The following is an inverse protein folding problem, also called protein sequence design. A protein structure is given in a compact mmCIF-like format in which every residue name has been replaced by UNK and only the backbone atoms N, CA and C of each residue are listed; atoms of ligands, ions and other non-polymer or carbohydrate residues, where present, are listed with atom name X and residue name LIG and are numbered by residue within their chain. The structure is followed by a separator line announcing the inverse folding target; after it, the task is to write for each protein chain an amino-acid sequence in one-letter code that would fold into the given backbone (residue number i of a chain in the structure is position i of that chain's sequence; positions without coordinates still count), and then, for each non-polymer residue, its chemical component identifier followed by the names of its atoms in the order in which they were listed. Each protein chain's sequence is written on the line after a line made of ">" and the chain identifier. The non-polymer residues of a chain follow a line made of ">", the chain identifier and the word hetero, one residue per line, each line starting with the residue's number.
data_IF_368878158123
#
_entry.id   IF_368878158123
#
_cell.length_a   1.000
_cell.length_b   1.000
_cell.length_c   1.000
_cell.angle_alpha   90.00
_cell.angle_beta   90.00
_cell.angle_gamma   90.00
#
_symmetry.space_group_name_H-M   'P 1'
#
loop_
_entity.id
_entity.type
_entity.pdbx_description
1 polymer ?
#
# COMPACT_ATOMS: atom_id res chain seq x y z
N UNK A 1 -16.88 27.77 17.82
CA UNK A 1 -16.99 26.69 17.96
C UNK A 1 -15.75 26.13 17.44
N UNK A 2 -14.58 25.74 18.02
CA UNK A 2 -13.43 25.21 18.31
C UNK A 2 -13.59 23.70 16.93
N UNK A 3 -13.32 24.18 15.61
CA UNK A 3 -12.90 22.74 15.05
C UNK A 3 -11.44 22.09 15.58
N UNK A 4 -11.48 20.96 15.94
CA UNK A 4 -10.52 20.29 16.45
C UNK A 4 -9.80 20.36 15.08
N UNK A 5 -8.70 20.58 14.87
CA UNK A 5 -7.37 20.27 13.96
C UNK A 5 -8.08 18.84 13.42
N UNK A 6 -7.89 18.50 12.24
CA UNK A 6 -8.74 17.43 11.55
C UNK A 6 -7.66 16.02 12.12
N UNK A 7 -7.60 15.29 12.87
CA UNK A 7 -6.35 14.14 13.31
C UNK A 7 -5.97 13.68 11.71
N UNK A 8 -4.95 13.30 11.23
CA UNK A 8 -4.61 12.89 10.04
C UNK A 8 -5.35 11.24 10.40
N UNK A 9 -5.37 10.44 9.12
CA UNK A 9 -5.71 9.18 9.30
C UNK A 9 -5.05 8.33 8.62
N UNK A 10 -5.33 6.90 8.60
CA UNK A 10 -4.32 6.12 8.04
C UNK A 10 -4.77 5.99 6.53
N UNK A 11 -4.13 6.44 5.40
CA UNK A 11 -4.44 6.10 4.04
C UNK A 11 -4.11 4.97 3.27
N UNK A 12 -4.83 3.90 2.95
CA UNK A 12 -4.26 2.91 2.12
C UNK A 12 -4.40 3.13 0.36
N UNK A 13 -3.44 2.70 -0.04
CA UNK A 13 -3.39 2.84 -1.62
C UNK A 13 -3.03 1.40 -2.46
N UNK A 14 -4.02 0.82 -2.90
CA UNK A 14 -4.42 -0.26 -3.37
C UNK A 14 -4.64 -0.06 -5.06
N UNK A 15 -4.22 -1.32 -5.98
CA UNK A 15 -4.78 -1.15 -7.29
C UNK A 15 -4.17 -2.32 -7.87
N UNK A 16 -4.26 -3.22 -9.24
CA UNK A 16 -3.86 -3.89 -9.88
C UNK A 16 -2.09 -3.57 -10.34
N UNK A 17 -1.91 -4.86 -10.06
CA UNK A 17 -0.34 -5.21 -10.28
C UNK A 17 -0.07 -4.55 -11.93
N UNK A 18 0.69 -3.29 -11.87
CA UNK A 18 1.53 -2.23 -13.42
C UNK A 18 0.56 -1.46 -13.65
N UNK A 19 -0.54 -0.85 -12.55
CA UNK A 19 -1.09 -0.07 -12.69
C UNK A 19 -0.42 1.38 -12.52
N UNK A 20 0.64 1.17 -11.86
CA UNK A 20 1.93 2.37 -11.30
C UNK A 20 1.38 3.07 -10.14
N UNK A 21 1.12 2.00 -9.25
CA UNK A 21 1.31 2.52 -7.30
C UNK A 21 2.56 3.14 -7.20
N UNK A 22 3.71 2.21 -7.33
CA UNK A 22 5.06 2.51 -7.16
C UNK A 22 5.41 3.73 -7.66
N UNK A 23 5.45 4.64 -8.79
CA UNK A 23 5.64 5.26 -9.57
C UNK A 23 4.90 6.32 -8.46
N UNK A 24 3.91 6.35 -8.45
CA UNK A 24 2.72 7.41 -8.03
C UNK A 24 3.50 7.75 -6.58
N UNK A 25 3.75 6.47 -5.85
CA UNK A 25 4.20 6.83 -4.06
C UNK A 25 5.23 7.55 -4.18
N UNK A 26 6.33 6.89 -4.80
CA UNK A 26 7.89 7.56 -5.14
C UNK A 26 7.74 9.37 -5.04
N UNK A 27 6.85 9.47 -6.54
CA UNK A 27 6.70 11.14 -6.42
C UNK A 27 6.05 12.00 -5.63
N UNK A 28 4.97 10.98 -4.90
CA UNK A 28 4.41 11.93 -3.72
C UNK A 28 5.20 11.90 -2.33
N UNK A 29 6.45 11.36 -2.24
CA UNK A 29 7.35 10.85 -1.04
C UNK A 29 8.18 12.38 -1.63
N UNK A 30 8.77 13.03 -2.57
CA UNK A 30 9.35 13.77 -3.08
C UNK A 30 9.23 14.85 -2.84
N UNK A 31 7.88 14.92 -3.47
CA UNK A 31 6.99 16.09 -3.24
C UNK A 31 6.44 16.53 -1.61
N UNK A 32 6.16 15.44 -0.81
CA UNK A 32 5.20 15.56 0.35
C UNK A 32 6.43 14.94 1.64
N UNK A 33 7.87 15.39 1.82
CA UNK A 33 8.58 14.26 3.15
C UNK A 33 7.62 14.34 4.32
N UNK A 34 6.68 15.01 4.77
CA UNK A 34 6.12 15.43 5.64
C UNK A 34 4.89 14.58 6.12
N UNK A 35 4.95 13.16 4.85
CA UNK A 35 4.36 11.88 4.84
C UNK A 35 5.20 10.98 5.30
N UNK A 36 4.23 10.25 6.21
CA UNK A 36 5.20 8.75 6.54
C UNK A 36 4.32 7.39 5.56
N UNK A 37 5.41 7.05 5.01
CA UNK A 37 5.05 5.67 4.32
C UNK A 37 5.64 4.57 5.32
N UNK A 38 4.26 3.65 5.42
CA UNK A 38 4.97 2.91 6.42
C UNK A 38 6.11 1.62 6.16
N UNK A 39 6.26 1.09 7.36
CA UNK A 39 7.87 0.23 6.88
C UNK A 39 7.28 -1.02 7.65
N UNK A 40 7.48 -2.25 6.43
CA UNK A 40 7.17 -3.14 6.95
C UNK A 40 7.83 -4.35 7.95
N UNK A 41 7.15 -5.23 8.68
CA UNK A 41 8.13 -6.36 8.97
C UNK A 41 8.04 -7.17 8.60
N UNK A 42 9.12 -7.92 8.26
CA UNK A 42 9.48 -9.34 7.52
C UNK A 42 10.49 -10.10 8.69
N UNK A 43 10.40 -11.70 8.19
CA UNK A 43 11.17 -12.61 8.51
C UNK A 43 12.15 -12.76 7.73
N UNK A 44 12.26 -11.98 6.73
CA UNK A 44 13.26 -11.90 5.80
C UNK A 44 14.82 -11.67 6.21
N UNK A 45 15.63 -12.02 5.85
CA UNK A 45 17.22 -11.59 6.58
C UNK A 45 17.42 -10.34 5.81
N UNK A 46 18.12 -9.22 6.51
CA UNK A 46 18.57 -8.06 5.81
C UNK A 46 19.24 -8.44 4.51
N UNK A 47 19.57 -7.69 3.83
CA UNK A 47 20.01 -7.68 2.32
C UNK A 47 21.19 -6.68 2.40
N UNK A 48 22.49 -7.27 1.92
CA UNK A 48 23.62 -5.65 2.21
C UNK A 48 23.16 -4.37 2.20
N UNK A 49 23.09 -3.21 3.05
CA UNK A 49 22.87 -1.96 2.50
C UNK A 49 21.34 -1.82 3.16
N UNK A 50 21.00 -2.65 3.34
CA UNK A 50 19.31 -2.91 3.86
C UNK A 50 19.57 -2.66 5.94
N UNK A 51 18.98 -1.06 6.48
CA UNK A 51 18.85 -0.69 7.86
C UNK A 51 17.42 -1.28 8.52
N UNK A 52 17.57 -1.77 9.64
CA UNK A 52 16.68 -2.07 10.51
C UNK A 52 15.30 -0.71 10.48
N UNK A 53 14.12 -0.94 10.82
CA UNK A 53 13.90 0.09 10.93
C UNK A 53 13.22 1.54 9.88
N UNK A 54 14.07 1.22 8.50
CA UNK A 54 13.95 2.33 7.67
C UNK A 54 13.71 1.25 6.25
N UNK A 55 14.01 0.31 5.92
CA UNK A 55 13.54 -0.63 4.58
C UNK A 55 12.86 -1.58 5.31
N UNK A 56 12.76 -1.99 6.26
CA UNK A 56 12.20 -3.15 6.97
C UNK A 56 12.51 -3.04 8.48
N UNK A 57 11.46 -3.27 9.27
CA UNK A 57 11.70 -4.27 10.56
C UNK A 57 11.81 -5.98 10.72
N UNK A 58 13.11 -5.69 10.83
CA UNK A 58 13.60 -7.69 10.69
C UNK A 58 13.37 -8.10 11.83
N UNK A 59 12.29 -9.23 11.58
CA UNK A 59 12.09 -9.91 12.97
C UNK A 59 12.61 -11.36 12.81
N UNK A 60 12.55 -12.03 14.06
CA UNK A 60 13.03 -13.80 13.67
C UNK A 60 10.99 -14.08 13.23
N UNK A 61 11.14 -15.45 13.07
CA UNK A 61 10.01 -16.04 12.82
C UNK A 61 9.00 -15.93 14.25
N UNK A 62 9.77 -16.31 15.31
CA UNK A 62 8.86 -16.43 16.77
C UNK A 62 8.45 -14.93 17.19
N UNK A 63 9.53 -13.75 17.01
CA UNK A 63 9.13 -12.38 17.07
C UNK A 63 8.17 -11.77 15.89
N UNK A 64 7.70 -12.31 14.71
CA UNK A 64 6.52 -12.25 13.80
C UNK A 64 5.53 -12.91 14.41
N UNK A 65 5.53 -13.84 14.71
CA UNK A 65 4.32 -14.63 15.45
C UNK A 65 4.19 -14.46 16.44
N UNK A 66 4.90 -13.93 17.48
CA UNK A 66 4.03 -12.77 18.30
C UNK A 66 4.14 -11.64 18.23
N UNK A 67 3.89 -10.76 17.67
CA UNK A 67 3.16 -9.50 16.68
C UNK A 67 1.60 -9.93 16.07
N UNK A 68 1.57 -11.43 15.22
CA UNK A 68 0.21 -11.68 14.61
C UNK A 68 -0.64 -12.41 15.74
N UNK A 69 0.16 -12.81 16.89
CA UNK A 69 -0.98 -13.29 18.15
C UNK A 69 -1.65 -12.27 18.82
N UNK A 70 -0.53 -11.17 19.11
CA UNK A 70 -1.10 -10.29 19.95
C UNK A 70 -1.96 -8.98 19.19
N UNK A 71 -2.41 -9.39 17.63
CA UNK A 71 -2.60 -8.58 16.66
C UNK A 71 -2.21 -7.39 16.81
N UNK A 72 -0.66 -7.21 16.70
CA UNK A 72 0.34 -6.17 15.98
C UNK A 72 0.70 -5.97 14.94
N UNK A 73 -0.19 -6.41 13.89
CA UNK A 73 -0.05 -6.40 12.49
C UNK A 73 -1.35 -5.41 11.87
N UNK A 74 -1.31 -4.88 11.50
CA UNK A 74 -2.59 -4.18 10.56
C UNK A 74 -2.91 -5.22 9.43
N UNK A 75 -2.05 -5.76 8.82
CA UNK A 75 -1.81 -6.92 7.48
C UNK A 75 -0.77 -7.69 7.64
N UNK A 76 -1.25 -8.74 7.39
CA UNK A 76 0.15 -10.06 7.03
C UNK A 76 -0.10 -10.54 5.88
N UNK A 77 0.98 -11.13 5.37
CA UNK A 77 0.77 -12.44 4.45
C UNK A 77 2.17 -13.43 4.35
N UNK A 78 2.22 -14.30 3.59
CA UNK A 78 3.83 -14.92 3.73
C UNK A 78 4.16 -15.32 1.80
N UNK A 79 5.10 -14.76 1.83
CA UNK A 79 5.86 -15.01 0.18
C UNK A 79 7.22 -15.63 0.73
N UNK A 80 7.47 -16.46 -0.19
CA UNK A 80 8.89 -17.30 -1.03
C UNK A 80 9.15 -17.48 0.42
N UNK A 81 8.95 -18.61 0.95
CA UNK A 81 9.25 -18.70 2.69
C UNK A 81 9.37 -17.77 3.67
N UNK A 82 8.89 -16.67 3.26
CA UNK A 82 9.21 -15.53 4.70
C UNK A 82 7.42 -14.73 4.61
N UNK A 83 7.49 -13.99 6.19
CA UNK A 83 6.29 -13.63 6.31
C UNK A 83 6.76 -11.68 6.32
N UNK A 84 5.45 -11.44 5.91
CA UNK A 84 5.92 -10.12 5.60
C UNK A 84 4.26 -9.64 6.06
N UNK A 85 4.35 -8.30 7.02
CA UNK A 85 3.30 -7.06 7.45
C UNK A 85 3.51 -5.85 7.95
N UNK A 86 2.25 -5.33 8.03
CA UNK A 86 2.54 -3.90 8.31
C UNK A 86 2.22 -4.03 10.10
N UNK A 87 3.24 -3.47 10.93
CA UNK A 87 3.38 -3.31 12.79
C UNK A 87 2.03 -2.04 12.65
N UNK A 88 1.40 -2.43 13.44
CA UNK A 88 0.49 -1.13 14.07
C UNK A 88 1.04 -0.06 14.74
N UNK A 89 2.00 -0.28 15.80
CA UNK A 89 2.41 0.64 16.39
C UNK A 89 3.11 1.77 15.98
N UNK A 90 3.79 1.62 14.81
CA UNK A 90 4.38 2.67 14.47
C UNK A 90 3.78 3.37 13.12
N UNK A 91 2.67 2.96 12.93
CA UNK A 91 1.34 3.74 12.12
C UNK A 91 0.66 4.50 13.11
N UNK A 92 0.30 3.88 14.32
CA UNK A 92 -0.59 4.52 15.51
C UNK A 92 0.64 6.00 16.40
N UNK A 93 1.52 5.84 16.26
CA UNK A 93 2.61 6.90 16.92
C UNK A 93 2.69 7.54 16.28
N UNK A 94 2.95 7.88 14.97
CA UNK A 94 2.68 8.77 13.59
C UNK A 94 1.48 9.34 13.80
N UNK A 95 0.55 8.84 13.86
CA UNK A 95 -0.70 8.94 13.27
C UNK A 95 -1.16 10.10 15.31
N UNK A 96 -0.95 9.75 15.83
CA UNK A 96 -1.00 10.43 17.22
C UNK A 96 0.12 11.56 17.42
N UNK A 97 1.02 11.27 16.63
CA UNK A 97 2.07 12.95 16.44
C UNK A 97 1.37 13.67 15.45
N UNK A 98 0.11 13.83 14.86
CA UNK A 98 -0.36 14.39 13.61
C UNK A 98 0.22 14.34 12.56
N UNK A 99 1.32 13.17 12.39
CA UNK A 99 1.94 12.77 10.86
C UNK A 99 0.86 11.90 9.98
N UNK A 100 0.89 12.38 8.49
CA UNK A 100 -0.27 11.33 7.76
C UNK A 100 0.66 10.44 7.47
N UNK A 101 -0.24 9.25 7.62
CA UNK A 101 0.55 7.83 6.73
C UNK A 101 -0.31 7.25 5.66
N UNK A 102 0.44 6.82 5.10
CA UNK A 102 0.39 6.30 3.98
C UNK A 102 0.42 4.63 4.07
N UNK A 103 0.08 4.01 3.75
CA UNK A 103 0.73 2.54 3.13
C UNK A 103 -0.13 1.70 1.66
N UNK A 104 0.80 1.62 1.78
CA UNK A 104 0.82 0.57 -0.39
C UNK A 104 0.54 -0.91 -0.03
N UNK A 105 -0.24 -1.70 -0.33
CA UNK A 105 -0.32 -2.54 -0.28
C UNK A 105 -1.57 -3.10 -1.30
N UNK A 106 -1.42 -4.53 -1.74
CA UNK A 106 -2.26 -5.25 -2.64
C UNK A 106 -3.67 -5.55 -1.86
N UNK A 107 -4.70 -5.97 -2.89
CA UNK A 107 -6.07 -6.13 -2.47
C UNK A 107 -6.10 -6.79 -0.86
N UNK A 108 -5.46 -8.18 -1.24
CA UNK A 108 -5.76 -9.34 0.02
C UNK A 108 -5.28 -8.34 1.50
N UNK A 109 -4.24 -7.32 1.85
CA UNK A 109 -4.01 -6.67 2.39
C UNK A 109 -4.32 -5.42 3.13
N UNK A 110 -5.10 -4.99 1.54
CA UNK A 110 -6.22 -3.82 2.10
C UNK A 110 -7.62 -4.52 2.65
N UNK A 111 -8.31 -6.00 2.49
CA UNK A 111 -9.17 -6.38 3.07
C UNK A 111 -8.83 -6.64 4.34
N UNK A 112 -7.41 -6.99 4.49
CA UNK A 112 -7.39 -7.53 6.01
C UNK A 112 -7.46 -5.96 7.01
N UNK A 113 -6.78 -4.79 6.07
CA UNK A 113 -6.73 -3.68 6.90
C UNK A 113 -8.33 -2.85 7.13
N UNK A 114 -9.12 -3.56 6.21
CA UNK A 114 -10.76 -2.46 6.33
C UNK A 114 -11.14 -3.71 7.77
N UNK A 115 -10.78 -4.87 7.65
CA UNK A 115 -11.16 -5.14 9.24
C UNK A 115 -9.87 -5.07 11.01
N UNK A 116 -9.19 -4.78 10.67
CA UNK A 116 -8.01 -4.27 11.66
C UNK A 116 -8.06 -2.74 12.01
N UNK A 117 -8.12 -2.43 11.13
CA UNK A 117 -8.38 -0.61 11.26
C UNK A 117 -9.47 -0.34 10.26
N UNK A 118 -10.84 -0.53 10.81
CA UNK A 118 -11.96 0.25 9.75
C UNK A 118 -11.83 1.77 9.68
N UNK A 119 -11.59 2.15 10.30
CA UNK A 119 -11.41 4.27 9.98
C UNK A 119 -10.49 4.39 9.17
N UNK A 120 -9.56 3.14 8.45
CA UNK A 120 -8.61 3.65 7.50
C UNK A 120 -9.36 4.05 6.29
N UNK A 121 -8.92 4.80 5.55
CA UNK A 121 -9.21 5.58 4.20
C UNK A 121 -8.63 4.66 3.05
N UNK A 122 -9.17 4.06 2.84
CA UNK A 122 -9.07 3.39 0.84
C UNK A 122 -8.79 3.75 -0.04
N UNK A 123 -7.93 3.83 -1.19
CA UNK A 123 -7.64 3.96 -2.27
C UNK A 123 -7.65 3.09 -3.34
N UNK A 124 -8.63 2.99 -4.11
CA UNK A 124 -8.26 2.17 -4.79
C UNK A 124 -7.74 3.03 -6.58
N UNK A 125 -6.81 2.48 -6.80
CA UNK A 125 -5.48 3.32 -8.31
C UNK A 125 -6.26 1.98 -9.26
N UNK A 126 -6.58 2.80 -10.21
CA UNK A 126 -7.32 2.20 -11.90
C UNK A 126 -6.53 2.69 -12.75
N UNK A 127 -6.14 1.97 -13.88
CA UNK A 127 -5.90 2.57 -15.15
C UNK A 127 -6.65 3.02 -15.51
N UNK A 128 -6.72 3.52 -16.55
CA UNK A 128 -8.20 4.34 -17.26
C UNK A 128 -8.70 2.97 -18.29
N UNK A 129 -7.81 1.83 -18.71
CA UNK A 129 -8.72 0.92 -19.22
C UNK A 129 -8.27 -0.24 -18.87
N UNK A 130 -8.66 -1.46 -19.45
CA UNK A 130 -7.95 -2.77 -18.84
C UNK A 130 -6.56 -2.89 -20.76
N UNK A 131 -7.06 -2.61 -21.40
CA UNK A 131 -5.91 -2.52 -22.55
C UNK A 131 -4.81 -1.92 -22.31
N UNK A 132 -5.30 -0.42 -21.96
CA UNK A 132 -3.72 0.05 -21.17
C UNK A 132 -3.11 -0.32 -20.13
N UNK A 133 -3.65 -1.37 -18.91
CA UNK A 133 -3.00 -1.96 -18.13
C UNK A 133 -2.18 -3.36 -18.67
N UNK A 134 -2.96 -3.92 -19.33
CA UNK A 134 -2.31 -4.69 -20.68
C UNK A 134 -0.72 -4.69 -21.46
N UNK A 135 -1.37 -3.18 -21.49
CA UNK A 135 0.21 -2.67 -22.78
C UNK A 135 1.09 -2.37 -21.21
N UNK A 136 1.02 -2.09 -20.00
CA UNK A 136 2.33 -1.65 -19.35
C UNK A 136 2.39 -2.98 -18.72
N UNK A 137 1.72 -4.28 -18.37
CA UNK A 137 2.05 -5.45 -18.15
C UNK A 137 3.08 -5.60 -19.08
N UNK A 138 2.41 -5.88 -20.28
CA UNK A 138 3.53 -6.51 -21.52
C UNK A 138 4.81 -5.84 -21.65
N UNK A 139 4.60 -4.62 -21.60
CA UNK A 139 5.94 -3.78 -21.75
C UNK A 139 7.31 -3.73 -20.75
N UNK A 140 7.02 -4.18 -20.08
CA UNK A 140 7.66 -4.68 -19.25
C UNK A 140 8.83 -5.99 -19.98
N UNK A 141 8.67 -6.50 -20.95
CA UNK A 141 9.61 -7.32 -21.77
C UNK A 141 10.42 -8.59 -21.08
N UNK A 142 9.96 -9.05 -19.55
CA UNK A 142 10.58 -9.73 -19.09
C UNK A 142 9.93 -10.92 -18.39
N UNK A 143 8.66 -11.01 -19.22
CA UNK A 143 7.48 -12.24 -17.99
C UNK A 143 7.58 -13.25 -19.47
N UNK A 144 7.20 -14.41 -19.50
CA UNK A 144 6.88 -15.43 -20.50
C UNK A 144 5.42 -14.93 -20.44
N UNK A 145 4.93 -15.91 -22.01
CA UNK A 145 3.50 -15.26 -22.01
C UNK A 145 2.48 -15.60 -20.85
N UNK A 146 2.84 -17.12 -20.21
CA UNK A 146 1.89 -17.66 -19.34
C UNK A 146 1.99 -17.53 -18.12
N UNK A 147 3.21 -16.27 -18.12
CA UNK A 147 3.09 -15.29 -16.77
C UNK A 147 2.15 -14.20 -16.84
N UNK A 148 2.77 -13.42 -17.89
CA UNK A 148 1.63 -12.32 -18.53
C UNK A 148 0.22 -12.73 -18.69
N UNK A 149 -0.39 -13.57 -18.74
CA UNK A 149 -1.78 -14.32 -18.87
C UNK A 149 -2.51 -14.56 -17.15
N UNK A 150 -1.26 -14.91 -16.48
CA UNK A 150 -1.90 -14.89 -15.09
C UNK A 150 -1.98 -13.49 -14.32
N UNK A 151 -0.96 -12.57 -14.73
CA UNK A 151 -1.13 -11.40 -14.30
C UNK A 151 -2.61 -10.91 -14.63
N UNK A 152 -2.38 -10.93 -15.70
CA UNK A 152 -4.34 -10.30 -16.22
C UNK A 152 -5.30 -10.85 -15.80
N UNK A 153 -5.11 -12.22 -15.92
CA UNK A 153 -6.21 -12.40 -14.89
C UNK A 153 -6.42 -12.23 -13.49
N UNK A 154 -4.95 -11.83 -12.84
CA UNK A 154 -5.36 -11.75 -11.58
C UNK A 154 -5.70 -10.59 -11.44
N UNK A 155 -5.18 -9.33 -12.22
CA UNK A 155 -5.59 -7.69 -12.42
C UNK A 155 -6.95 -7.65 -12.44
N UNK A 156 -7.47 -8.58 -13.43
CA UNK A 156 -9.49 -8.41 -13.46
C UNK A 156 -10.17 -8.77 -12.61
N UNK A 157 -9.31 -9.29 -11.64
CA UNK A 157 -10.13 -10.38 -10.23
C UNK A 157 -9.83 -9.20 -9.46
N UNK A 158 -9.34 -8.19 -9.53
CA UNK A 158 -8.70 -7.02 -8.58
C UNK A 158 -9.06 -6.26 -9.02
N UNK A 159 -9.29 -5.59 -10.34
CA UNK A 159 -10.38 -4.95 -10.61
C UNK A 159 -11.95 -4.99 -9.93
N UNK A 160 -12.12 -6.06 -10.14
CA UNK A 160 -13.56 -6.20 -9.62
C UNK A 160 -13.89 -5.79 -8.41
N UNK A 161 -12.90 -5.56 -7.55
CA UNK A 161 -12.50 -5.03 -6.29
C UNK A 161 -13.04 -3.64 -5.89
N UNK A 162 -12.68 -2.88 -6.55
CA UNK A 162 -13.00 -1.41 -6.92
C UNK A 162 -14.15 -0.82 -5.70
N UNK A 163 -15.16 -1.71 -6.14
CA UNK A 163 -16.44 -1.04 -5.22
C UNK A 163 -15.96 -1.35 -3.48
N UNK A 164 -15.14 -2.25 -3.29
CA UNK A 164 -14.71 -2.35 -1.42
C UNK A 164 -13.96 -1.18 -1.36
N UNK A 165 -13.28 -0.07 -1.86
CA UNK A 165 -12.84 1.15 -1.34
C UNK A 165 -13.42 2.52 -1.40
N UNK A 166 -13.05 3.18 -0.74
CA UNK A 166 -13.87 4.59 -0.38
C UNK A 166 -13.64 5.39 -1.67
N UNK A 167 -12.33 5.86 -2.38
CA UNK A 167 -12.17 6.63 -3.67
C UNK A 167 -11.41 5.50 -4.63
N UNK A 168 -11.95 6.19 -5.72
CA UNK A 168 -10.93 5.65 -6.90
C UNK A 168 -10.17 7.10 -7.12
N UNK A 169 -9.10 6.43 -7.57
CA UNK A 169 -7.93 7.24 -8.51
C UNK A 169 -8.20 6.93 -9.84
N UNK A 170 -8.15 7.37 -11.25
CA UNK A 170 -7.68 6.66 -12.74
C UNK A 170 -6.65 7.54 -12.80
N UNK A 171 -5.36 6.29 -12.78
CA UNK A 171 -4.33 6.87 -13.63
C UNK A 171 -4.05 6.73 -14.87
N UNK A 172 -4.84 7.65 -15.45
CA UNK A 172 -4.33 8.11 -16.89
C UNK A 172 -3.10 9.11 -17.01
N UNK A 173 -3.20 10.44 -16.24
CA UNK A 173 -2.10 11.10 -16.07
C UNK A 173 -1.84 10.88 -14.74
N UNK A 174 -0.52 11.03 -14.80
CA UNK A 174 0.52 10.45 -13.51
C UNK A 174 0.31 11.70 -12.41
N UNK A 175 0.77 13.04 -12.82
CA UNK A 175 0.32 14.54 -12.44
C UNK A 175 -0.78 14.83 -11.68
N UNK A 176 -1.64 14.49 -12.44
CA UNK A 176 -3.38 14.18 -11.94
C UNK A 176 -3.59 13.98 -10.96
N UNK A 177 -3.57 11.95 -11.24
CA UNK A 177 -3.50 11.24 -10.21
C UNK A 177 -2.69 11.43 -8.88
N UNK A 178 -1.41 11.81 -9.09
CA UNK A 178 -1.14 12.72 -7.78
C UNK A 178 -1.67 14.13 -7.10
N UNK A 179 -1.92 14.90 -7.67
CA UNK A 179 -2.95 15.86 -7.37
C UNK A 179 -4.40 15.73 -6.61
N UNK A 180 -5.01 14.30 -7.11
CA UNK A 180 -6.22 13.95 -6.24
C UNK A 180 -5.94 12.84 -5.09
N UNK A 181 -4.52 12.13 -5.16
CA UNK A 181 -3.93 11.42 -4.07
C UNK A 181 -3.90 12.32 -2.83
N UNK A 182 -2.94 13.55 -3.19
CA UNK A 182 -2.91 14.62 -2.44
C UNK A 182 -3.90 15.26 -1.85
N UNK A 183 -4.98 16.05 -2.51
CA UNK A 183 -6.56 16.19 -2.22
C UNK A 183 -6.91 15.13 -1.40
N UNK A 184 -6.86 14.14 -1.29
CA UNK A 184 -7.38 12.81 -0.36
C UNK A 184 -6.72 12.62 0.71
N UNK A 185 -5.45 12.75 1.12
CA UNK A 185 -4.25 12.52 2.24
C UNK A 185 -4.39 13.57 2.93
N UNK A 186 -4.13 14.93 2.44
CA UNK A 186 -4.46 16.21 3.19
C UNK A 186 -5.78 16.94 3.22
N UNK A 187 -6.98 17.15 2.41
CA UNK A 187 -7.86 17.33 2.72
C UNK A 187 -8.61 16.94 3.65
N UNK A 188 -8.50 16.13 4.33
CA UNK A 188 -9.27 15.51 5.66
C UNK A 188 -9.29 16.11 6.70
#
# INVERSE_FOLDING_TARGET
>A
MSTAPNQPRLTVLSGPSGVGKGTLVSLLRQRHPELWLTVSATTRSPRPGEENGIHYFFHSQESFQQLVDQHGLLEWASFAGNSYGTPRQPVEERLAAGVPVLLEIELEGARQVRQSSPDAFQIFLRPPSFEELERRIRGRGTDSEEAIQKRLARAKDELNAEAEFDATIVNDDLEHALEQLVGLIFSS
#
